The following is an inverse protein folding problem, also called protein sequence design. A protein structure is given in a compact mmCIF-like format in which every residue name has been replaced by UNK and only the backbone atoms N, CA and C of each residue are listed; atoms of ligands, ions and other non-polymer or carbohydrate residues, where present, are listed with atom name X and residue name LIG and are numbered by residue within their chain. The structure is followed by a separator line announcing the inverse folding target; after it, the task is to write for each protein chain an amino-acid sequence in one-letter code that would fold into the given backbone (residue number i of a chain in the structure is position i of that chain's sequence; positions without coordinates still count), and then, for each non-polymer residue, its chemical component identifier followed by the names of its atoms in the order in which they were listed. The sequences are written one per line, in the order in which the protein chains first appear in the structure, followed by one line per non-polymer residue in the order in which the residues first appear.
data_IF_810717524754
#
_entry.id   IF_810717524754
#
_cell.length_a   1.000
_cell.length_b   1.000
_cell.length_c   1.000
_cell.angle_alpha   90.00
_cell.angle_beta   90.00
_cell.angle_gamma   90.00
#
_symmetry.space_group_name_H-M   'P 1'
#
loop_
_entity.id
_entity.type
_entity.pdbx_description
1 polymer ?
#
# COMPACT_ATOMS: atom_id res chain seq x y z
N UNK A 1 2.49 2.53 -19.83
CA UNK A 1 2.52 2.34 -18.26
C UNK A 1 3.84 2.08 -17.21
N UNK A 2 3.71 3.61 -15.94
CA UNK A 2 4.81 2.69 -14.95
C UNK A 2 4.41 1.59 -14.29
N UNK A 3 4.77 -0.07 -15.04
CA UNK A 3 4.62 -1.00 -14.51
C UNK A 3 6.10 -0.56 -13.60
N UNK A 4 5.93 -1.08 -12.37
CA UNK A 4 6.51 -1.34 -11.18
C UNK A 4 6.49 -2.38 -10.13
N UNK A 5 7.89 -2.64 -9.83
CA UNK A 5 7.97 -4.06 -8.90
C UNK A 5 7.28 -3.85 -7.70
N UNK A 6 7.31 -4.41 -6.81
CA UNK A 6 6.71 -3.88 -5.35
C UNK A 6 8.06 -3.57 -4.40
N UNK A 7 9.18 -4.03 -4.64
CA UNK A 7 10.47 -3.99 -4.37
C UNK A 7 10.50 -2.30 -4.72
N UNK A 8 9.99 -1.42 -5.44
CA UNK A 8 10.51 -0.39 -5.87
C UNK A 8 9.22 0.56 -4.92
N UNK A 9 8.27 0.19 -4.18
CA UNK A 9 7.72 0.54 -3.63
C UNK A 9 7.99 1.66 -2.18
N UNK A 10 9.24 1.15 -1.50
CA UNK A 10 9.44 2.05 -0.87
C UNK A 10 10.53 3.41 -1.68
N UNK A 11 10.98 3.06 -2.35
CA UNK A 11 11.63 4.29 -3.16
C UNK A 11 10.46 5.33 -3.63
N UNK A 12 9.69 4.48 -4.61
CA UNK A 12 8.63 5.33 -5.54
C UNK A 12 7.41 6.40 -3.86
N UNK A 13 7.32 5.61 -3.53
CA UNK A 13 5.91 5.81 -2.02
C UNK A 13 6.48 6.36 -0.66
N UNK A 14 7.59 5.98 -0.40
CA UNK A 14 7.55 5.85 1.13
C UNK A 14 9.45 7.05 1.17
N UNK A 15 9.97 7.19 0.26
CA UNK A 15 11.17 8.27 -0.06
C UNK A 15 10.44 9.53 -0.54
N UNK A 16 9.98 10.60 0.19
CA UNK A 16 9.17 11.87 0.50
C UNK A 16 10.11 12.84 0.91
N UNK A 17 11.17 13.68 -0.05
CA UNK A 17 11.91 14.58 0.72
C UNK A 17 13.39 14.06 1.19
N UNK A 18 14.36 15.33 0.77
CA UNK A 18 16.02 15.08 1.18
C UNK A 18 16.49 14.69 2.44
N UNK A 19 15.09 14.83 3.02
CA UNK A 19 15.59 14.46 4.58
C UNK A 19 15.87 12.48 4.68
N UNK A 20 15.09 11.86 3.81
CA UNK A 20 15.19 10.23 3.52
C UNK A 20 16.58 9.35 3.81
N UNK A 21 17.12 9.97 3.12
CA UNK A 21 18.69 9.79 3.10
C UNK A 21 19.66 9.48 4.42
N UNK A 22 19.54 10.35 4.84
CA UNK A 22 20.96 10.63 5.56
C UNK A 22 21.29 11.06 7.03
N UNK A 23 20.21 10.95 7.88
CA UNK A 23 20.06 10.98 9.14
C UNK A 23 20.31 10.04 9.98
N UNK A 24 21.58 9.01 9.55
CA UNK A 24 21.72 8.21 9.98
C UNK A 24 23.40 7.73 9.95
N UNK A 25 24.18 8.23 9.56
CA UNK A 25 25.36 9.36 9.28
C UNK A 25 25.88 10.55 9.78
N UNK A 26 26.48 10.56 11.38
CA UNK A 26 27.20 11.40 11.71
C UNK A 26 26.02 12.72 12.80
N UNK A 27 26.16 12.36 13.70
CA UNK A 27 26.14 13.68 14.56
C UNK A 27 27.06 14.75 14.50
N UNK A 28 26.32 15.90 14.86
CA UNK A 28 27.23 17.49 14.90
C UNK A 28 26.87 18.42 13.71
N UNK A 29 25.92 18.50 12.73
CA UNK A 29 25.98 19.88 12.30
C UNK A 29 24.89 20.56 12.93
N UNK A 30 25.17 22.12 13.49
CA UNK A 30 24.22 22.89 13.56
C UNK A 30 23.44 23.27 12.65
N UNK A 31 21.94 23.38 12.80
CA UNK A 31 21.11 23.62 12.09
C UNK A 31 21.29 24.35 11.13
N UNK A 32 20.90 24.06 9.93
CA UNK A 32 20.62 24.05 8.76
C UNK A 32 18.78 25.19 8.74
N UNK A 33 18.47 25.97 9.19
CA UNK A 33 17.54 26.66 8.94
C UNK A 33 16.94 26.82 7.11
N UNK A 34 16.32 26.07 6.77
CA UNK A 34 15.69 25.98 5.57
C UNK A 34 14.70 25.01 5.07
N UNK A 35 14.50 24.45 6.63
CA UNK A 35 13.72 22.40 6.39
C UNK A 35 11.93 23.02 6.89
N UNK A 36 11.55 23.74 6.89
CA UNK A 36 10.01 24.13 7.57
C UNK A 36 8.84 23.73 6.30
N UNK A 37 9.56 22.99 4.83
CA UNK A 37 8.26 23.17 3.98
C UNK A 37 8.38 21.52 3.46
N UNK A 38 8.54 20.38 3.88
CA UNK A 38 9.19 19.04 3.79
C UNK A 38 8.51 18.31 4.66
N UNK A 39 8.21 19.20 6.31
CA UNK A 39 7.90 18.36 7.12
C UNK A 39 6.07 17.88 7.36
N UNK A 40 5.62 18.99 6.39
CA UNK A 40 4.51 18.63 6.40
C UNK A 40 3.47 17.79 5.41
N UNK A 41 4.55 16.99 4.72
CA UNK A 41 4.23 16.41 3.17
C UNK A 41 3.92 14.83 3.88
N UNK A 42 2.99 14.03 3.58
CA UNK A 42 2.25 12.51 4.18
C UNK A 42 2.05 11.88 2.99
N UNK A 43 1.88 10.69 2.93
CA UNK A 43 1.47 9.56 2.08
C UNK A 43 -0.23 9.52 2.30
N UNK A 44 -1.00 9.60 1.36
CA UNK A 44 -2.54 9.39 1.78
C UNK A 44 -2.84 7.84 1.18
N UNK A 45 -3.56 6.78 1.75
CA UNK A 45 -4.00 5.94 1.55
C UNK A 45 -5.75 5.55 1.08
N UNK A 46 -6.16 5.13 0.35
CA UNK A 46 -7.17 4.73 0.20
C UNK A 46 -7.41 2.78 0.13
N UNK A 47 -7.80 2.18 1.06
CA UNK A 47 -7.55 1.02 1.21
C UNK A 47 -8.91 0.96 0.96
N UNK A 48 -9.06 -0.72 0.27
CA UNK A 48 -10.13 -2.00 0.07
C UNK A 48 -10.57 -1.88 1.63
N UNK A 49 -11.77 -1.91 1.88
CA UNK A 49 -12.65 -2.51 2.90
C UNK A 49 -12.71 -3.96 3.60
N UNK A 50 -11.88 -4.99 3.21
CA UNK A 50 -11.99 -6.07 3.27
C UNK A 50 -10.54 -6.61 3.83
N UNK A 51 -11.13 -7.75 4.29
CA UNK A 51 -9.51 -8.04 5.15
C UNK A 51 -7.99 -8.11 4.67
N UNK A 52 -8.12 -8.51 3.49
CA UNK A 52 -7.02 -7.91 3.05
C UNK A 52 -6.83 -6.63 3.32
N UNK A 53 -7.07 -5.50 2.56
CA UNK A 53 -6.87 -4.42 2.24
C UNK A 53 -6.48 -3.28 3.94
N UNK A 54 -7.36 -3.88 4.65
CA UNK A 54 -7.21 -3.76 6.44
C UNK A 54 -5.64 -4.14 6.76
N UNK A 55 -5.27 -5.78 6.42
CA UNK A 55 -4.15 -5.74 6.91
C UNK A 55 -2.94 -5.57 5.85
N UNK A 56 -3.16 -4.93 4.71
CA UNK A 56 -2.27 -4.46 4.32
C UNK A 56 -1.79 -2.82 4.51
N UNK A 57 -2.94 -2.09 4.93
CA UNK A 57 -2.71 -1.08 6.11
C UNK A 57 -1.77 -1.09 7.06
N UNK A 58 -2.58 -1.92 7.78
CA UNK A 58 -2.19 -2.12 8.96
C UNK A 58 -0.39 -2.65 8.86
N UNK A 59 -0.25 -3.34 7.89
CA UNK A 59 1.31 -3.68 7.66
C UNK A 59 1.98 -2.73 7.24
N UNK A 60 1.67 -1.80 5.98
CA UNK A 60 2.37 -0.24 6.16
C UNK A 60 2.42 0.28 7.34
N UNK A 61 1.10 0.89 8.00
CA UNK A 61 1.94 1.53 9.27
C UNK A 61 2.91 1.22 10.04
N UNK A 62 3.43 -0.28 10.09
CA UNK A 62 4.44 -0.72 10.86
C UNK A 62 6.11 -0.45 10.30
N UNK A 63 5.70 0.08 8.96
CA UNK A 63 7.03 0.36 8.16
C UNK A 63 7.91 1.30 8.95
N UNK A 64 9.38 0.95 8.94
CA UNK A 64 10.20 1.98 9.92
C UNK A 64 10.29 3.40 9.26
N UNK A 65 9.99 3.87 8.28
CA UNK A 65 9.60 5.51 7.67
C UNK A 65 8.33 5.62 8.17
N UNK A 66 7.43 4.94 8.49
CA UNK A 66 5.67 5.44 8.79
C UNK A 66 6.08 5.42 10.38
N UNK A 67 6.52 4.68 11.37
CA UNK A 67 6.93 4.52 12.91
C UNK A 67 7.61 5.61 12.89
N UNK A 68 8.55 6.08 12.13
CA UNK A 68 9.83 6.86 12.76
C UNK A 68 9.51 8.48 11.83
N UNK A 69 7.98 9.17 11.69
CA UNK A 69 7.43 10.09 11.52
C UNK A 69 6.89 10.51 10.56
N UNK A 70 7.40 9.44 9.26
CA UNK A 70 6.28 9.60 7.97
C UNK A 70 5.06 9.57 8.05
N UNK A 71 4.42 11.28 8.13
CA UNK A 71 2.85 10.77 7.92
C UNK A 71 1.95 10.17 6.94
N UNK A 72 0.89 9.16 7.63
CA UNK A 72 0.14 9.07 7.06
C UNK A 72 -1.21 8.59 7.43
N UNK A 73 -2.67 9.30 6.30
CA UNK A 73 -3.75 9.26 6.55
C UNK A 73 -4.47 8.28 5.74
N UNK A 74 -5.49 7.93 6.34
CA UNK A 74 -6.11 6.50 5.27
C UNK A 74 -7.32 6.84 5.63
N UNK A 75 -7.85 6.27 4.31
CA UNK A 75 -9.68 5.75 4.23
C UNK A 75 -10.21 4.69 3.63
N UNK A 76 -10.83 4.12 4.77
CA UNK A 76 -11.42 2.63 3.90
C UNK A 76 -12.62 3.03 2.68
N UNK A 77 -12.34 2.21 1.49
CA UNK A 77 -13.45 2.07 0.20
C UNK A 77 -13.68 0.68 0.10
N UNK A 78 -15.16 1.11 -0.13
CA UNK A 78 -15.55 -0.63 -0.68
C UNK A 78 -16.51 -0.74 -1.91
N UNK A 79 -16.42 0.68 -2.66
CA UNK A 79 -16.60 1.16 -3.91
C UNK A 79 -16.21 2.65 -4.50
N UNK A 80 -16.57 1.88 -5.26
CA UNK A 80 -15.92 3.81 -5.94
C UNK A 80 -16.36 4.80 -5.62
N UNK A 81 -17.95 4.76 -4.91
CA UNK A 81 -18.64 5.87 -4.83
C UNK A 81 -18.13 6.36 -3.48
N UNK A 82 -17.25 5.13 -2.44
CA UNK A 82 -17.02 6.40 -1.21
C UNK A 82 -15.96 7.24 -1.44
N UNK A 83 -15.18 7.30 -2.72
CA UNK A 83 -14.29 8.03 -2.71
C UNK A 83 -14.90 9.41 -3.04
N UNK A 84 -15.63 9.49 -4.30
CA UNK A 84 -16.67 10.69 -4.71
C UNK A 84 -17.16 11.14 -3.16
N UNK A 85 -17.85 10.49 -2.84
CA UNK A 85 -18.20 10.99 -1.29
C UNK A 85 -17.09 11.73 -0.47
N UNK A 86 -15.76 11.26 -0.21
CA UNK A 86 -15.00 11.85 0.28
C UNK A 86 -14.71 12.66 0.38
N UNK A 87 -14.07 12.77 -1.69
CA UNK A 87 -13.61 14.25 -2.11
C UNK A 87 -15.13 15.69 -1.76
N UNK A 88 -16.09 14.86 -2.40
CA UNK A 88 -16.96 15.87 -1.78
C UNK A 88 -17.57 16.50 -0.61
N UNK A 89 -17.19 16.01 0.46
CA UNK A 89 -17.16 16.13 2.12
C UNK A 89 -16.34 16.45 2.50
N UNK A 90 -15.23 16.24 1.85
CA UNK A 90 -13.23 16.96 2.11
C UNK A 90 -13.87 18.90 1.24
N UNK A 91 -14.02 18.85 0.22
CA UNK A 91 -15.06 19.76 -0.62
C UNK A 91 -15.23 20.91 0.18
N UNK A 92 -16.46 20.18 0.86
CA UNK A 92 -17.47 21.42 1.38
C UNK A 92 -17.10 21.44 2.98
N UNK A 93 -15.80 20.76 3.76
CA UNK A 93 -15.18 21.25 4.84
C UNK A 93 -14.38 22.14 4.26
N UNK A 94 -13.62 22.34 3.16
CA UNK A 94 -13.23 23.49 2.25
C UNK A 94 -13.90 24.71 2.52
N UNK A 95 -14.58 24.68 1.76
CA UNK A 95 -15.74 25.98 1.63
C UNK A 95 -15.91 26.23 3.17
N UNK A 96 -16.72 25.58 3.98
CA UNK A 96 -17.81 26.35 4.94
C UNK A 96 -16.30 26.46 6.30
N UNK A 97 -15.11 26.47 5.52
CA UNK A 97 -14.03 26.48 6.97
C UNK A 97 -12.72 26.41 6.12
N UNK A 98 -12.59 27.72 5.30
CA UNK A 98 -11.30 28.38 4.80
C UNK A 98 -10.36 29.01 5.57
N UNK A 99 -10.26 29.00 6.70
CA UNK A 99 -9.25 29.13 7.81
C UNK A 99 -8.59 27.62 8.05
N UNK A 100 -8.86 27.15 7.96
CA UNK A 100 -8.82 25.43 8.46
C UNK A 100 -7.10 25.05 7.89
N UNK A 101 -6.06 24.69 7.90
CA UNK A 101 -4.94 24.27 7.35
C UNK A 101 -5.53 23.05 6.75
N UNK A 102 -5.29 22.60 5.46
CA UNK A 102 -5.90 20.84 4.94
C UNK A 102 -4.24 20.60 4.66
N UNK A 103 -4.70 19.47 5.12
CA UNK A 103 -2.78 18.56 4.88
C UNK A 103 -2.81 18.18 3.69
N UNK A 104 -1.47 18.26 2.91
CA UNK A 104 -1.01 18.08 1.95
C UNK A 104 -0.08 16.90 2.17
N UNK A 105 -0.55 16.17 0.18
CA UNK A 105 0.19 14.81 0.55
C UNK A 105 0.97 14.72 -0.70
N UNK A 106 2.10 13.96 -1.01
CA UNK A 106 2.55 13.91 -2.10
C UNK A 106 2.35 12.72 -2.93
N UNK A 107 1.70 11.69 -2.46
CA UNK A 107 1.81 10.59 -2.58
C UNK A 107 0.16 10.05 -2.33
N UNK A 108 -0.81 9.37 -3.32
CA UNK A 108 -1.88 9.13 -2.97
C UNK A 108 -1.88 7.24 -3.21
N UNK A 109 -2.18 6.46 -2.41
CA UNK A 109 -1.70 5.09 -2.39
C UNK A 109 -3.12 4.32 -2.46
N UNK A 110 -3.19 3.50 -3.48
CA UNK A 110 -4.91 2.93 -3.42
C UNK A 110 -4.48 1.46 -3.52
N UNK A 111 -4.43 0.39 -2.41
CA UNK A 111 -4.58 -0.51 -1.80
C UNK A 111 -5.72 -1.71 -1.47
N UNK A 112 -5.47 -2.69 -2.59
CA UNK A 112 -6.30 -4.22 -2.94
C UNK A 112 -7.35 -3.39 -4.06
N UNK A 113 -7.11 -2.48 -4.85
CA UNK A 113 -8.40 -2.14 -5.39
C UNK A 113 -8.81 -3.23 -7.02
N UNK A 114 -10.10 -2.76 -7.23
CA UNK A 114 -10.19 -3.85 -8.30
C UNK A 114 -10.81 -3.31 -9.43
N UNK A 115 -10.12 -2.88 -10.27
CA UNK A 115 -10.07 -1.86 -11.31
C UNK A 115 -11.16 -0.78 -11.11
N UNK A 116 -10.79 0.28 -11.23
CA UNK A 116 -11.77 1.37 -10.97
C UNK A 116 -11.63 2.30 -12.23
N UNK A 117 -12.80 2.77 -12.71
CA UNK A 117 -12.92 3.62 -13.58
C UNK A 117 -11.49 4.92 -13.46
N UNK A 118 -10.83 4.95 -15.11
CA UNK A 118 -10.28 6.25 -15.16
C UNK A 118 -10.42 7.46 -14.42
N UNK A 119 -11.87 7.67 -14.75
CA UNK A 119 -12.58 9.33 -13.99
C UNK A 119 -11.84 9.28 -12.85
N UNK A 120 -12.20 7.91 -11.96
CA UNK A 120 -12.03 8.07 -10.49
C UNK A 120 -10.69 8.77 -10.16
N UNK A 121 -9.80 7.77 -11.42
CA UNK A 121 -8.40 8.06 -10.58
C UNK A 121 -7.96 9.94 -11.07
N UNK A 122 -8.15 10.21 -12.03
CA UNK A 122 -8.43 12.05 -12.71
C UNK A 122 -8.99 12.60 -11.50
N UNK A 123 -10.17 12.48 -11.04
CA UNK A 123 -10.80 12.95 -9.46
C UNK A 123 -9.62 12.80 -8.45
N UNK A 124 -9.28 11.81 -8.53
CA UNK A 124 -8.27 11.96 -7.29
C UNK A 124 -7.53 12.60 -7.24
N UNK A 125 -6.60 12.65 -8.55
CA UNK A 125 -5.26 13.44 -9.17
C UNK A 125 -5.51 14.80 -8.90
N UNK A 126 -6.67 15.46 -9.25
CA UNK A 126 -7.62 16.61 -9.25
C UNK A 126 -7.36 17.21 -7.55
N UNK A 127 -8.32 16.30 -7.13
CA UNK A 127 -8.66 16.87 -5.53
C UNK A 127 -7.34 16.94 -4.87
N UNK A 128 -6.10 15.80 -4.32
CA UNK A 128 -4.95 15.70 -3.85
C UNK A 128 -4.16 16.76 -4.57
N UNK A 129 -3.68 17.41 -6.13
CA UNK A 129 -2.77 18.35 -6.36
C UNK A 129 -3.14 19.71 -6.41
N UNK A 130 -4.95 19.91 -5.94
CA UNK A 130 -5.02 21.45 -5.97
C UNK A 130 -4.83 21.39 -4.09
N UNK A 131 -4.33 20.65 -3.63
CA UNK A 131 -3.97 20.79 -1.93
C UNK A 131 -2.71 21.03 -1.89
N UNK A 132 -1.68 21.20 -2.83
CA UNK A 132 -0.57 21.43 -2.89
C UNK A 132 -0.02 22.58 -3.37
N UNK A 133 1.34 23.02 -3.25
CA UNK A 133 1.64 24.90 -4.05
C UNK A 133 1.59 24.36 -5.33
N UNK A 134 1.38 25.61 -6.23
CA UNK A 134 1.36 25.51 -7.55
C UNK A 134 2.83 24.64 -8.15
N UNK A 135 3.36 25.05 -7.11
CA UNK A 135 5.43 24.19 -7.75
C UNK A 135 5.59 22.76 -7.74
N UNK A 136 4.95 22.34 -6.78
CA UNK A 136 4.99 21.05 -6.05
C UNK A 136 4.17 20.15 -7.09
N UNK A 137 2.90 20.68 -7.52
CA UNK A 137 1.60 19.63 -7.75
C UNK A 137 2.10 18.33 -9.06
N UNK A 138 3.31 18.82 -9.81
CA UNK A 138 3.89 17.73 -10.71
C UNK A 138 4.36 16.16 -9.94
N UNK A 139 5.00 16.97 -8.71
CA UNK A 139 5.38 15.90 -7.59
C UNK A 139 4.30 14.80 -6.84
N UNK A 140 3.01 15.09 -7.05
CA UNK A 140 2.25 14.34 -6.78
C UNK A 140 2.17 13.06 -7.55
N UNK A 141 2.25 11.89 -7.17
CA UNK A 141 2.63 10.69 -7.58
C UNK A 141 1.29 9.79 -6.81
N UNK A 142 0.39 8.88 -8.24
CA UNK A 142 -0.72 8.12 -7.44
C UNK A 142 -0.38 6.65 -7.85
N UNK A 143 -0.30 6.09 -6.53
CA UNK A 143 0.54 4.48 -6.65
C UNK A 143 -0.52 3.55 -6.31
N UNK A 144 -0.90 2.50 -7.39
CA UNK A 144 -1.93 1.55 -7.32
C UNK A 144 -1.04 -0.11 -6.63
N UNK A 145 -1.67 -0.35 -5.88
CA UNK A 145 -1.60 -2.18 -5.44
C UNK A 145 -2.61 -2.86 -6.05
N UNK A 146 -3.06 -2.79 -7.03
CA UNK A 146 -3.90 -3.69 -7.18
C UNK A 146 -4.47 -5.31 -6.89
N UNK A 147 -5.50 -5.16 -6.38
CA UNK A 147 -5.95 -7.11 -6.08
C UNK A 147 -6.19 -7.79 -7.10
N UNK A 148 -6.50 -7.28 -8.37
CA UNK A 148 -7.19 -7.90 -9.36
C UNK A 148 -6.26 -7.38 -10.76
N UNK A 149 -6.74 -8.54 -11.50
CA UNK A 149 -5.34 -8.47 -12.50
C UNK A 149 -6.52 -9.46 -14.10
N UNK A 150 -6.61 -9.01 -15.10
CA UNK A 150 -5.00 -8.12 -15.75
C UNK A 150 -5.38 -6.63 -15.35
N UNK A 151 -4.22 -6.07 -15.35
CA UNK A 151 -4.31 -4.41 -15.39
C UNK A 151 -4.74 -3.33 -16.68
N UNK A 152 -5.11 -4.05 -17.56
CA UNK A 152 -5.98 -3.60 -19.21
C UNK A 152 -6.81 -3.35 -18.62
N UNK A 153 -7.67 -3.78 -17.21
CA UNK A 153 -9.47 -3.67 -16.91
C UNK A 153 -9.12 -2.56 -16.68
N UNK A 154 -8.69 -1.87 -15.88
CA UNK A 154 -8.36 -0.36 -15.38
C UNK A 154 -8.39 0.79 -17.17
N UNK A 155 -8.36 0.11 -18.07
CA UNK A 155 -8.57 1.45 -19.32
C UNK A 155 -8.07 2.38 -19.26
N UNK A 156 -6.94 2.73 -18.45
CA UNK A 156 -6.15 3.95 -18.57
C UNK A 156 -5.34 4.05 -19.47
N UNK A 157 -5.13 5.21 -20.60
CA UNK A 157 -4.03 5.49 -20.87
C UNK A 157 -2.73 6.09 -20.43
N UNK A 158 -1.63 5.25 -21.45
CA UNK A 158 -0.26 5.68 -20.39
C UNK A 158 0.20 7.43 -20.94
N UNK A 159 -0.45 8.19 -20.18
CA UNK A 159 0.03 9.46 -19.77
C UNK A 159 0.72 9.33 -18.77
N UNK A 160 1.92 9.44 -17.91
CA UNK A 160 2.99 9.32 -16.89
C UNK A 160 2.65 9.08 -15.58
N UNK A 161 0.85 9.14 -15.08
CA UNK A 161 0.91 9.67 -14.26
C UNK A 161 0.26 8.93 -12.82
N UNK A 162 0.32 7.31 -13.28
CA UNK A 162 -0.50 6.00 -12.57
C UNK A 162 0.55 5.30 -12.16
N UNK A 163 1.14 4.98 -11.27
CA UNK A 163 2.05 3.84 -10.55
C UNK A 163 1.45 2.56 -10.51
N UNK A 164 1.33 1.23 -11.42
CA UNK A 164 0.76 0.56 -10.79
C UNK A 164 2.11 -0.74 -10.51
N UNK A 165 1.62 -0.97 -9.18
CA UNK A 165 2.84 -2.16 -8.69
C UNK A 165 2.23 -3.66 -8.39
N UNK A 166 3.45 -4.34 -9.33
CA UNK A 166 3.29 -6.00 -9.48
C UNK A 166 4.06 -6.88 -8.41
N UNK A 167 3.64 -7.87 -8.17
CA UNK A 167 4.65 -8.61 -7.06
C UNK A 167 6.23 -9.28 -7.51
N UNK A 168 6.40 -8.86 -8.76
CA UNK A 168 7.47 -9.28 -9.82
C UNK A 168 7.87 -8.78 -11.24
N UNK A 169 9.25 -9.14 -11.49
CA UNK A 169 9.62 -9.37 -12.96
C UNK A 169 8.65 -10.30 -13.86
N UNK A 170 8.17 -10.91 -13.29
CA UNK A 170 7.45 -12.34 -14.43
C UNK A 170 6.47 -11.66 -13.99
N UNK A 171 5.63 -11.28 -13.42
CA UNK A 171 4.42 -10.59 -13.27
C UNK A 171 4.30 -8.98 -14.67
N UNK A 172 5.67 -8.48 -14.06
CA UNK A 172 5.76 -7.38 -15.32
C UNK A 172 5.72 -7.57 -16.86
N UNK A 173 6.44 -8.70 -17.01
CA UNK A 173 6.49 -9.51 -18.62
C UNK A 173 5.21 -9.98 -18.64
N UNK A 174 4.75 -10.46 -18.22
CA UNK A 174 2.94 -11.40 -18.04
C UNK A 174 2.16 -10.33 -18.67
N UNK A 175 2.21 -8.88 -17.63
CA UNK A 175 0.70 -8.43 -18.11
C UNK A 175 1.07 -7.23 -19.27
N UNK A 176 2.81 -7.19 -19.39
CA UNK A 176 3.05 -6.51 -20.87
C UNK A 176 2.67 -7.53 -21.99
N UNK A 177 2.69 -8.54 -21.93
CA UNK A 177 2.30 -9.12 -23.02
C UNK A 177 1.03 -9.57 -22.83
N UNK A 178 -0.08 -9.41 -22.00
CA UNK A 178 -1.18 -9.63 -22.05
C UNK A 178 -1.71 -8.32 -22.79
N UNK A 179 -1.14 -6.73 -22.33
CA UNK A 179 -1.24 -5.81 -23.10
C UNK A 179 -1.22 -5.72 -24.78
N UNK A 180 -0.15 -6.23 -24.80
CA UNK A 180 0.60 -6.57 -26.50
C UNK A 180 -0.67 -6.89 -27.04
N UNK A 181 -0.68 -8.47 -26.81
CA UNK A 181 -1.62 -9.15 -27.50
C UNK A 181 -3.05 -9.02 -27.77
N UNK A 182 -3.55 -7.69 -26.86
CA UNK A 182 -4.97 -8.13 -26.86
C UNK A 182 -5.97 -8.71 -26.01
N UNK A 183 -4.89 -9.77 -25.36
CA UNK A 183 -5.63 -11.00 -25.07
C UNK A 183 -6.56 -10.87 -23.58
N UNK A 184 -8.12 -10.74 -23.97
CA UNK A 184 -9.02 -10.77 -23.01
C UNK A 184 -9.37 -12.13 -22.12
N UNK A 185 -8.30 -12.13 -21.34
CA UNK A 185 -8.13 -13.08 -19.89
C UNK A 185 -9.53 -12.70 -18.98
N UNK A 186 -9.57 -13.51 -18.75
CA UNK A 186 -10.42 -13.44 -17.41
C UNK A 186 -10.31 -12.87 -16.53
N UNK A 187 -10.68 -11.69 -15.93
CA UNK A 187 -10.54 -11.14 -14.16
C UNK A 187 -10.51 -12.44 -13.61
N UNK A 188 -9.14 -12.28 -12.74
CA UNK A 188 -8.31 -12.88 -12.06
C UNK A 188 -7.92 -12.16 -10.50
N UNK A 189 -8.03 -12.71 -9.32
CA UNK A 189 -7.16 -12.07 -8.36
C UNK A 189 -5.58 -12.68 -8.33
N UNK A 190 -4.73 -11.49 -7.93
CA UNK A 190 -3.14 -11.92 -7.54
C UNK A 190 -3.09 -12.22 -6.34
N UNK A 191 -1.35 -12.15 -5.96
CA UNK A 191 -1.35 -12.47 -4.31
C UNK A 191 -1.86 -11.49 -3.63
N UNK A 192 -1.74 -11.77 -1.99
CA UNK A 192 -2.75 -11.10 -1.12
C UNK A 192 -1.84 -9.17 -1.02
N UNK A 193 -2.62 -8.46 -1.13
CA UNK A 193 -1.72 -7.03 -1.02
C UNK A 193 -0.92 -7.01 -0.19
N UNK A 194 -1.61 -7.14 1.46
CA UNK A 194 -1.35 -7.83 2.45
C UNK A 194 0.03 -7.92 2.30
N UNK A 195 0.28 -9.63 1.90
CA UNK A 195 1.60 -10.30 1.70
C UNK A 195 2.56 -9.46 0.72
N UNK A 196 2.33 -8.53 -0.29
CA UNK A 196 2.98 -8.09 -1.05
C UNK A 196 3.82 -7.04 -0.04
N UNK A 197 2.67 -5.88 0.52
CA UNK A 197 3.62 -4.71 1.55
C UNK A 197 4.12 -5.74 2.48
N UNK A 198 4.00 -6.27 2.58
CA UNK A 198 4.78 -7.30 4.13
C UNK A 198 6.24 -7.42 3.21
N UNK A 199 6.22 -8.22 2.03
CA UNK A 199 7.66 -8.46 1.76
C UNK A 199 8.54 -7.48 1.26
N UNK A 200 8.40 -6.38 1.62
CA UNK A 200 8.65 -5.33 1.53
C UNK A 200 8.85 -4.43 2.55
N UNK A 201 8.03 -4.28 4.06
CA UNK A 201 8.11 -4.16 5.23
C UNK A 201 9.19 -4.41 5.84
N UNK A 202 10.33 -3.34 6.07
CA UNK A 202 10.96 -3.57 6.98
C UNK A 202 10.44 -3.38 8.58
N UNK A 203 10.92 -3.12 9.53
CA UNK A 203 10.38 -3.28 10.87
C UNK A 203 11.61 -2.76 11.78
N UNK A 204 11.24 -2.14 12.87
CA UNK A 204 12.25 -1.64 13.39
C UNK A 204 12.24 -2.58 14.82
N UNK A 205 11.24 -3.25 15.15
CA UNK A 205 11.16 -4.28 16.49
C UNK A 205 11.26 -5.40 15.91
N UNK A 206 11.38 -6.93 16.67
CA UNK A 206 10.39 -7.77 16.17
C UNK A 206 9.69 -8.00 16.20
N UNK A 207 8.76 -7.89 17.56
CA UNK A 207 7.53 -7.91 17.95
C UNK A 207 6.74 -7.50 16.63
N UNK A 208 7.16 -6.43 15.92
CA UNK A 208 6.44 -5.73 15.10
C UNK A 208 6.56 -6.68 14.01
N UNK A 209 7.55 -7.16 13.35
CA UNK A 209 7.89 -8.03 12.46
C UNK A 209 6.80 -9.34 12.96
N UNK A 210 6.76 -9.71 14.06
CA UNK A 210 5.38 -10.69 14.15
C UNK A 210 4.38 -10.69 14.09
N UNK A 211 3.70 -9.13 14.22
CA UNK A 211 2.69 -8.57 14.11
C UNK A 211 2.20 -8.36 12.46
N UNK A 212 3.57 -8.50 11.41
CA UNK A 212 3.42 -8.70 10.41
C UNK A 212 3.24 -9.81 9.76
N UNK A 213 3.99 -10.68 9.85
CA UNK A 213 3.89 -12.05 9.59
C UNK A 213 2.26 -12.22 10.22
N UNK A 214 1.76 -12.01 11.08
CA UNK A 214 0.28 -12.54 11.41
C UNK A 214 -0.69 -11.93 10.50
N UNK A 215 -0.61 -10.65 10.38
CA UNK A 215 -1.66 -9.70 10.05
C UNK A 215 -1.20 -10.27 8.47
N UNK A 216 -0.12 -10.83 7.31
CA UNK A 216 -0.09 -11.24 6.22
C UNK A 216 -1.13 -12.62 6.04
N UNK A 217 -0.77 -13.35 7.24
CA UNK A 217 -1.45 -14.64 7.31
C UNK A 217 -2.58 -14.66 7.50
N UNK A 218 -3.31 -13.74 8.01
CA UNK A 218 -5.26 -13.70 8.39
C UNK A 218 -5.20 -13.73 7.20
N UNK A 219 -4.56 -12.13 6.16
CA UNK A 219 -4.65 -12.03 4.31
C UNK A 219 -4.60 -12.96 3.37
N UNK A 220 -4.22 -13.84 3.53
CA UNK A 220 -3.88 -14.45 3.11
C UNK A 220 -4.89 -15.69 3.04
N UNK A 221 -5.33 -16.39 4.08
CA UNK A 221 -6.71 -17.03 4.75
C UNK A 221 -7.66 -16.80 3.89
N UNK A 222 -8.27 -15.16 4.47
CA UNK A 222 -9.39 -14.51 4.58
C UNK A 222 -9.55 -14.58 2.85
N UNK A 223 -8.60 -14.49 1.67
CA UNK A 223 -8.49 -14.24 0.37
C UNK A 223 -9.29 -16.00 0.33
N UNK A 224 -8.63 -16.92 0.58
CA UNK A 224 -8.64 -18.42 0.65
C UNK A 224 -10.64 -18.54 0.67
N UNK A 225 -10.93 -18.02 1.74
CA UNK A 225 -12.28 -18.32 2.16
C UNK A 225 -13.24 -17.51 1.28
N UNK A 226 -12.73 -16.36 0.74
CA UNK A 226 -13.75 -15.58 -0.18
C UNK A 226 -13.24 -15.46 -0.94
N UNK A 227 -12.42 -15.80 -1.85
CA UNK A 227 -12.07 -15.32 -3.38
C UNK A 227 -12.43 -16.64 -4.05
N UNK A 228 -12.31 -17.72 -3.59
CA UNK A 228 -12.39 -18.84 -4.14
C UNK A 228 -11.10 -19.41 -4.82
N UNK A 229 -10.35 -18.30 -4.76
CA UNK A 229 -8.68 -18.90 -5.82
C UNK A 229 -8.39 -19.98 -5.26
N UNK A 230 -7.94 -20.51 -6.28
CA UNK A 230 -7.43 -22.32 -6.59
C UNK A 230 -5.83 -21.71 -6.19
N UNK A 231 -5.43 -20.94 -5.41
CA UNK A 231 -3.85 -20.67 -4.70
C UNK A 231 -3.61 -21.89 -4.56
N UNK A 232 -3.06 -22.85 -5.47
CA UNK A 232 -2.01 -23.52 -5.33
C UNK A 232 -0.98 -23.56 -4.16
N UNK A 233 -0.99 -21.89 -4.07
CA UNK A 233 0.41 -21.07 -2.73
C UNK A 233 0.03 -20.92 -1.31
N UNK A 234 -1.02 -20.97 -0.85
CA UNK A 234 -1.97 -20.45 0.27
C UNK A 234 -0.87 -21.38 1.25
N UNK A 235 -0.79 -22.90 0.53
CA UNK A 235 0.08 -23.76 1.86
C UNK A 235 1.23 -22.56 2.04
N UNK A 236 2.25 -23.22 1.26
CA UNK A 236 3.03 -22.65 0.90
C UNK A 236 3.91 -21.60 1.63
N UNK A 237 2.82 -20.30 1.25
CA UNK A 237 2.85 -19.44 1.67
C UNK A 237 2.61 -19.04 3.45
N UNK A 238 1.76 -19.72 3.88
CA UNK A 238 1.09 -20.13 5.32
C UNK A 238 2.39 -20.89 6.35
N UNK A 239 3.18 -21.88 5.33
CA UNK A 239 4.30 -22.69 5.69
C UNK A 239 5.35 -22.03 5.61
N UNK A 240 5.69 -21.11 4.72
CA UNK A 240 6.69 -20.11 4.81
C UNK A 240 6.54 -19.33 6.09
N UNK A 241 5.60 -18.59 6.01
CA UNK A 241 5.47 -17.66 7.75
C UNK A 241 5.39 -18.04 8.38
N UNK A 242 5.08 -19.00 8.98
CA UNK A 242 5.74 -19.78 10.14
C UNK A 242 6.79 -20.48 10.46
N UNK A 243 7.18 -20.95 9.47
CA UNK A 243 8.96 -20.77 9.63
C UNK A 243 9.47 -19.85 9.71
N UNK A 244 9.15 -18.86 9.12
CA UNK A 244 10.11 -17.27 9.46
C UNK A 244 9.33 -16.93 10.74
N UNK A 245 8.26 -17.31 11.59
CA UNK A 245 7.99 -16.97 12.70
C UNK A 245 8.50 -17.73 14.09
N UNK A 246 9.05 -19.22 13.38
CA UNK A 246 9.44 -19.75 14.67
C UNK A 246 11.06 -19.26 14.45
N UNK A 247 11.80 -18.50 13.76
CA UNK A 247 13.09 -17.99 13.38
C UNK A 247 13.46 -16.69 14.48
N UNK A 248 12.06 -15.95 14.88
CA UNK A 248 12.11 -15.21 15.61
C UNK A 248 13.17 -15.35 16.81
N UNK A 249 13.97 -14.53 17.24
CA UNK A 249 14.79 -14.80 18.52
C UNK A 249 13.78 -14.52 19.95
N UNK A 250 12.66 -13.71 19.48
CA UNK A 250 11.64 -14.09 21.22
C UNK A 250 10.97 -15.30 21.16
N UNK A 251 11.06 -16.20 20.45
CA UNK A 251 10.53 -17.77 20.68
C UNK A 251 9.24 -17.24 19.62
N UNK A 252 8.42 -18.47 19.46
CA UNK A 252 6.94 -18.15 18.40
C UNK A 252 5.81 -17.46 19.10
N UNK A 253 5.77 -16.19 18.82
CA UNK A 253 4.56 -15.66 19.64
C UNK A 253 2.89 -16.10 18.81
N UNK A 254 3.06 -17.27 18.07
CA UNK A 254 2.09 -17.86 17.38
C UNK A 254 2.03 -19.19 17.61
N UNK A 255 1.24 -20.09 18.15
CA UNK A 255 0.85 -21.48 18.10
C UNK A 255 0.07 -21.78 17.19
N UNK A 256 0.63 -23.06 16.46
CA UNK A 256 -0.37 -23.28 15.27
C UNK A 256 -0.77 -24.81 15.74
N UNK A 257 -1.58 -24.71 15.53
CA UNK A 257 -3.06 -26.18 16.33
C UNK A 257 -3.19 -26.67 15.16
N UNK A 258 -2.18 -27.77 14.43
CA UNK A 258 -2.29 -28.11 13.08
C UNK A 258 -3.61 -29.42 13.09
N UNK A 259 -4.20 -29.90 14.07
CA UNK A 259 -5.79 -30.02 14.75
C UNK A 259 -6.85 -29.17 14.60
N UNK A 260 -6.88 -27.78 14.93
CA UNK A 260 -7.69 -27.33 14.88
C UNK A 260 -7.95 -25.54 13.90
N UNK A 261 -8.23 -26.23 12.73
CA UNK A 261 -8.39 -25.36 11.97
C UNK A 261 -7.20 -24.21 11.74
N UNK A 262 -7.12 -23.45 9.63
CA UNK A 262 -5.59 -22.94 9.56
C UNK A 262 -5.68 -21.92 10.28
N UNK A 263 -6.37 -21.08 11.46
CA UNK A 263 -6.09 -19.59 11.85
C UNK A 263 -4.74 -19.72 13.07
N UNK A 264 -3.48 -18.83 12.65
CA UNK A 264 -2.48 -18.89 13.19
C UNK A 264 -3.23 -18.24 14.68
N UNK A 265 -3.16 -18.75 16.16
CA UNK A 265 -3.42 -18.15 17.27
C UNK A 265 -1.64 -17.28 17.87
N UNK A 266 -2.38 -16.41 18.18
CA UNK A 266 -1.45 -15.52 18.75
C UNK A 266 -1.58 -15.53 20.08
N UNK A 267 -0.44 -15.72 20.79
CA UNK A 267 -0.15 -15.84 22.44
C UNK A 267 0.61 -14.48 22.76
N UNK A 268 -0.05 -13.41 23.01
CA UNK A 268 0.97 -12.55 23.81
C UNK A 268 1.14 -13.32 25.20
N UNK A 269 2.88 -13.71 25.57
CA UNK A 269 3.32 -13.55 27.42
C UNK A 269 3.91 -12.26 27.71
#
# INVERSE_FOLDING_TARGET
MPLCTIDEFEKEVLDIGANASDAYEESDAPFAADADDDEDLGVFVFYQGDVDGVCALFILEHHKRLSHGLKLTSYPVHCEADIYSYIKKNLSIITTYPDVQHEAYLRVVLLGVHGWDPELLYAIKVHFSQKLPESRRSELKICIVPASRPLTFFNVSFDADWYFFVGNEEEVALEQSIQERELVGGIYMSTSVASLIASITKTTHESSRAAIMYASAVATISRMEHSCSLDTNVNTQITRLFQEISMLDGGPYVQYDSERTPFPLISFT
#
